data_IF_682658413059
#
_entry.id   IF_682658413059
#
_cell.length_a   1.000
_cell.length_b   1.000
_cell.length_c   1.000
_cell.angle_alpha   90.00
_cell.angle_beta   90.00
_cell.angle_gamma   90.00
#
_symmetry.space_group_name_H-M   'P 1'
#
loop_
_entity.id
_entity.type
_entity.pdbx_description
1 polymer ?
#
# COMPACT_ATOMS: atom_id res chain seq x y z
N UNK A 1 38.82 -28.20 15.09
CA UNK A 1 39.05 -28.55 12.81
C UNK A 1 38.87 -29.77 12.58
N UNK A 2 37.66 -30.36 11.87
CA UNK A 2 37.76 -31.62 10.63
C UNK A 2 36.40 -31.17 9.93
N UNK A 3 36.83 -30.32 9.13
CA UNK A 3 35.57 -30.86 7.76
C UNK A 3 35.26 -32.08 7.34
N UNK A 4 34.16 -32.14 7.20
CA UNK A 4 33.49 -33.29 5.73
C UNK A 4 31.73 -32.72 5.64
N UNK A 5 31.88 -32.19 4.39
CA UNK A 5 32.23 -32.81 2.89
C UNK A 5 30.95 -33.63 2.63
N UNK A 6 30.08 -32.49 1.53
CA UNK A 6 28.62 -33.14 0.99
C UNK A 6 29.73 -34.33 -0.22
N UNK A 7 28.59 -35.27 -0.41
CA UNK A 7 28.01 -35.39 -2.09
C UNK A 7 26.95 -35.26 -2.05
N UNK A 8 26.89 -34.17 -3.72
CA UNK A 8 25.70 -34.47 -4.80
C UNK A 8 25.72 -36.07 -5.58
N UNK A 9 24.45 -36.40 -5.79
CA UNK A 9 24.79 -37.20 -7.18
C UNK A 9 23.40 -38.46 -7.07
N UNK A 10 22.71 -38.30 -8.24
CA UNK A 10 22.36 -38.73 -9.82
C UNK A 10 20.67 -38.61 -10.47
N UNK A 11 21.30 -37.89 -11.31
CA UNK A 11 19.97 -37.80 -12.50
C UNK A 11 20.03 -39.23 -13.24
N UNK A 12 18.74 -39.68 -13.31
CA UNK A 12 18.25 -40.69 -14.32
C UNK A 12 17.67 -40.28 -15.39
N UNK A 13 18.26 -40.37 -16.44
CA UNK A 13 17.06 -40.16 -18.02
C UNK A 13 16.11 -41.40 -18.09
N UNK A 14 15.14 -41.32 -18.81
CA UNK A 14 15.17 -42.61 -19.69
C UNK A 14 14.87 -44.01 -19.94
N UNK A 15 14.19 -44.23 -20.47
CA UNK A 15 13.60 -45.85 -21.43
C UNK A 15 12.43 -45.00 -22.29
N UNK A 16 12.41 -45.28 -23.48
CA UNK A 16 11.01 -45.50 -24.12
C UNK A 16 10.58 -46.46 -25.20
N UNK A 17 9.60 -46.50 -25.01
CA UNK A 17 8.81 -47.79 -25.58
C UNK A 17 8.01 -47.35 -26.58
N UNK A 18 8.49 -47.68 -27.88
CA UNK A 18 8.11 -47.63 -29.14
C UNK A 18 7.20 -49.07 -30.03
N UNK A 19 6.30 -48.55 -30.97
CA UNK A 19 6.08 -49.77 -31.54
C UNK A 19 4.78 -50.03 -31.06
N UNK A 20 3.48 -50.18 -32.04
CA UNK A 20 3.46 -49.87 -33.44
C UNK A 20 1.81 -50.36 -33.89
N UNK A 21 1.05 -48.97 -34.22
CA UNK A 21 -0.37 -49.71 -35.15
C UNK A 21 -0.22 -48.53 -36.18
N UNK A 22 -0.20 -48.40 -37.47
CA UNK A 22 -0.92 -48.11 -38.07
C UNK A 22 -2.23 -47.82 -38.39
N UNK A 23 -2.45 -46.28 -38.57
CA UNK A 23 -3.81 -45.74 -39.53
C UNK A 23 -3.56 -44.45 -39.91
N UNK A 24 -3.32 -44.33 -41.56
CA UNK A 24 -3.21 -42.85 -42.03
C UNK A 24 -4.12 -42.00 -41.61
N UNK A 25 -3.68 -40.97 -40.93
CA UNK A 25 -4.60 -39.73 -40.83
C UNK A 25 -5.15 -39.13 -41.89
N UNK A 26 -6.09 -38.80 -42.09
CA UNK A 26 -6.76 -38.22 -42.99
C UNK A 26 -6.66 -36.56 -42.78
N UNK A 27 -6.17 -35.70 -43.67
CA UNK A 27 -6.22 -34.17 -43.29
C UNK A 27 -8.06 -34.09 -42.83
N UNK A 28 -8.20 -33.43 -42.00
CA UNK A 28 -9.72 -32.73 -41.66
C UNK A 28 -8.69 -31.28 -40.84
N UNK A 29 -8.98 -30.43 -42.69
CA UNK A 29 -8.94 -28.98 -42.30
C UNK A 29 -9.84 -28.31 -41.32
N UNK A 30 -9.06 -27.55 -40.86
CA UNK A 30 -9.41 -26.95 -39.76
C UNK A 30 -8.54 -25.99 -38.74
N UNK A 31 -8.09 -25.13 -39.20
CA UNK A 31 -7.54 -23.60 -39.05
C UNK A 31 -7.37 -23.19 -37.20
N UNK A 32 -5.78 -23.17 -37.34
CA UNK A 32 -5.70 -21.64 -36.10
C UNK A 32 -5.35 -22.04 -34.65
N UNK A 33 -4.62 -23.25 -34.45
CA UNK A 33 -3.80 -23.52 -33.47
C UNK A 33 -2.50 -23.03 -33.23
N UNK A 34 -2.62 -21.70 -33.52
CA UNK A 34 -1.62 -20.94 -33.56
C UNK A 34 -2.03 -19.30 -33.57
N UNK A 35 -1.85 -18.70 -32.31
CA UNK A 35 -2.21 -17.56 -32.00
C UNK A 35 -2.21 -17.25 -30.39
N UNK A 36 -2.49 -18.39 -29.22
CA UNK A 36 -2.76 -17.63 -28.18
C UNK A 36 -1.27 -17.40 -27.36
N UNK A 37 -0.55 -16.24 -27.77
CA UNK A 37 1.27 -16.32 -27.35
C UNK A 37 0.89 -14.83 -27.39
N UNK A 38 0.44 -14.01 -27.77
CA UNK A 38 0.05 -12.48 -27.63
C UNK A 38 -0.55 -12.14 -26.78
N UNK A 39 -1.00 -10.78 -26.12
CA UNK A 39 -1.65 -10.26 -25.41
C UNK A 39 -2.84 -9.92 -26.52
N UNK A 40 -2.65 -10.29 -27.56
CA UNK A 40 -4.00 -9.91 -28.48
C UNK A 40 -5.03 -10.91 -28.59
N UNK A 41 -4.25 -11.93 -28.64
CA UNK A 41 -4.78 -13.39 -28.72
C UNK A 41 -5.54 -13.41 -27.48
N UNK A 42 -4.94 -12.86 -26.10
CA UNK A 42 -5.51 -13.46 -25.07
C UNK A 42 -7.12 -12.39 -24.93
N UNK A 43 -7.04 -11.14 -24.97
CA UNK A 43 -8.14 -10.46 -25.70
C UNK A 43 -8.90 -11.02 -26.38
N UNK A 44 -8.90 -11.37 -27.39
CA UNK A 44 -9.79 -11.87 -28.00
C UNK A 44 -10.60 -12.77 -27.65
N UNK A 45 -9.81 -13.50 -26.93
CA UNK A 45 -10.55 -14.94 -25.95
C UNK A 45 -11.57 -14.94 -24.41
N UNK A 46 -10.85 -13.41 -24.01
CA UNK A 46 -11.99 -13.18 -22.94
C UNK A 46 -13.08 -12.63 -23.67
N UNK A 47 -13.14 -12.17 -24.60
CA UNK A 47 -14.93 -11.49 -25.32
C UNK A 47 -15.35 -12.24 -25.64
N UNK A 48 -15.27 -13.84 -25.92
CA UNK A 48 -15.89 -14.57 -26.54
C UNK A 48 -16.88 -15.35 -25.81
N UNK A 49 -16.74 -15.38 -24.14
CA UNK A 49 -17.20 -16.03 -22.90
C UNK A 49 -17.51 -15.22 -22.05
N UNK A 50 -18.32 -14.14 -22.33
CA UNK A 50 -19.02 -13.22 -21.44
C UNK A 50 -20.17 -13.67 -21.22
N UNK A 51 -20.86 -14.83 -20.80
CA UNK A 51 -22.33 -14.51 -20.34
C UNK A 51 -21.96 -13.62 -18.69
N UNK A 52 -22.56 -12.64 -19.37
CA UNK A 52 -22.35 -12.00 -17.81
C UNK A 52 -23.79 -11.80 -17.32
N UNK A 53 -23.89 -12.95 -16.34
CA UNK A 53 -24.29 -12.59 -14.97
C UNK A 53 -23.80 -11.79 -14.12
N UNK A 54 -23.80 -10.59 -14.35
CA UNK A 54 -23.13 -9.08 -13.10
C UNK A 54 -23.97 -9.45 -12.25
N UNK A 55 -23.82 -9.80 -10.94
CA UNK A 55 -24.04 -9.59 -9.79
C UNK A 55 -24.31 -8.09 -9.44
N UNK A 56 -25.54 -7.61 -9.79
CA UNK A 56 -25.38 -6.15 -8.98
C UNK A 56 -24.35 -5.22 -7.63
N UNK A 57 -24.28 -6.46 -6.56
CA UNK A 57 -23.74 -6.45 -5.77
C UNK A 57 -22.10 -6.93 -5.87
N UNK A 58 -21.86 -7.68 -6.40
CA UNK A 58 -20.60 -8.36 -6.95
C UNK A 58 -19.52 -6.77 -7.37
N UNK A 59 -18.38 -6.76 -5.78
CA UNK A 59 -17.41 -5.80 -6.09
C UNK A 59 -16.25 -6.52 -7.29
N UNK A 60 -16.33 -5.70 -7.87
CA UNK A 60 -15.54 -5.59 -9.35
C UNK A 60 -13.85 -6.45 -8.93
N UNK A 61 -13.18 -7.50 -9.37
CA UNK A 61 -12.41 -8.25 -8.96
C UNK A 61 -11.15 -7.07 -8.84
N UNK A 62 -10.98 -5.82 -9.70
CA UNK A 62 -9.96 -5.14 -9.40
C UNK A 62 -10.03 -4.39 -8.55
N UNK A 63 -11.59 -4.09 -7.67
CA UNK A 63 -11.74 -2.99 -6.44
C UNK A 63 -11.55 -3.67 -4.96
N UNK A 64 -11.23 -5.61 -5.06
CA UNK A 64 -10.65 -5.92 -3.99
C UNK A 64 -9.19 -5.65 -3.59
N UNK A 65 -8.71 -5.09 -4.43
CA UNK A 65 -6.92 -5.01 -4.56
C UNK A 65 -6.74 -3.61 -4.06
N UNK A 66 -7.76 -2.77 -4.08
CA UNK A 66 -7.12 -1.58 -3.60
C UNK A 66 -6.19 -1.63 -2.04
N UNK A 67 -5.24 -1.73 -2.21
CA UNK A 67 -4.23 -1.42 -1.00
C UNK A 67 -3.01 -0.50 -1.49
N UNK A 68 -2.98 0.50 -0.84
CA UNK A 68 -1.72 1.23 -0.80
C UNK A 68 -0.38 1.38 -0.25
N UNK A 69 -0.52 0.13 0.96
CA UNK A 69 0.31 -0.38 1.41
C UNK A 69 1.19 -1.29 0.35
N UNK A 70 0.87 -2.22 -0.32
CA UNK A 70 0.75 -2.99 -1.34
C UNK A 70 1.43 -2.63 -2.61
N UNK A 71 1.07 -1.30 -3.42
CA UNK A 71 1.33 -1.27 -4.63
C UNK A 71 1.79 0.24 -4.21
N UNK A 72 1.65 1.13 -3.78
CA UNK A 72 2.56 2.49 -3.54
C UNK A 72 3.33 2.77 -2.34
N UNK A 73 3.47 2.51 -1.35
CA UNK A 73 3.68 2.69 -0.24
C UNK A 73 5.39 2.16 0.27
N UNK A 74 5.88 1.37 -0.99
CA UNK A 74 7.24 0.43 -0.79
C UNK A 74 7.23 -0.20 0.92
N UNK A 75 6.27 -0.76 0.92
CA UNK A 75 6.06 -1.94 1.98
C UNK A 75 6.81 -3.33 1.47
N UNK A 76 7.25 -3.81 2.32
CA UNK A 76 7.73 -5.45 1.35
C UNK A 76 6.91 -6.23 1.88
N UNK A 77 6.59 -7.55 1.32
CA UNK A 77 6.25 -8.49 1.58
C UNK A 77 5.87 -9.00 2.89
N UNK A 78 7.32 -9.18 2.95
CA UNK A 78 7.19 -9.44 4.72
C UNK A 78 6.89 -8.91 5.89
N UNK A 79 7.10 -7.51 5.53
CA UNK A 79 6.62 -6.68 6.43
C UNK A 79 4.69 -6.14 6.68
N UNK A 80 4.07 -6.03 5.34
CA UNK A 80 2.90 -6.58 5.10
C UNK A 80 2.09 -7.98 5.61
N UNK A 81 2.83 -9.14 5.41
CA UNK A 81 2.26 -10.53 6.49
C UNK A 81 2.56 -10.21 7.92
N UNK A 82 3.50 -9.27 8.49
CA UNK A 82 3.30 -9.27 9.94
C UNK A 82 2.35 -8.18 10.25
N UNK A 83 2.50 -6.92 9.47
CA UNK A 83 1.25 -6.29 9.80
C UNK A 83 0.10 -6.62 9.38
N UNK A 84 -0.20 -7.67 8.80
CA UNK A 84 -1.77 -8.20 8.15
C UNK A 84 -1.91 -9.20 9.68
N UNK A 85 -1.27 -10.08 10.09
CA UNK A 85 -1.02 -10.86 11.43
C UNK A 85 -1.35 -9.88 12.36
N UNK A 86 -0.99 -9.08 12.75
CA UNK A 86 -1.24 -7.57 14.03
C UNK A 86 -2.59 -7.22 13.63
N UNK A 87 -2.89 -6.70 12.03
CA UNK A 87 -4.18 -6.19 12.10
C UNK A 87 -5.16 -7.52 12.27
N UNK A 88 -4.87 -8.62 12.20
CA UNK A 88 -6.22 -9.87 12.33
C UNK A 88 -6.29 -9.73 13.86
N UNK A 89 -5.37 -9.60 14.58
CA UNK A 89 -5.31 -9.73 16.01
C UNK A 89 -6.13 -8.28 16.67
N UNK A 90 -5.73 -7.07 16.13
CA UNK A 90 -6.44 -5.90 16.20
C UNK A 90 -8.07 -5.60 16.01
N UNK A 91 -7.95 -6.48 15.03
CA UNK A 91 -10.24 -6.41 14.51
C UNK A 91 -10.71 -7.35 15.35
N UNK A 92 -10.13 -8.45 16.29
CA UNK A 92 -10.75 -9.01 17.54
C UNK A 92 -10.67 -8.25 18.68
N UNK A 93 -10.13 -7.45 19.16
CA UNK A 93 -9.82 -6.34 20.25
C UNK A 93 -11.03 -5.27 19.96
N UNK A 94 -12.03 -5.00 21.12
CA UNK A 94 -12.97 -4.20 20.86
C UNK A 94 -12.16 -3.13 21.22
N UNK A 95 -12.57 -1.95 20.95
CA UNK A 95 -12.14 -0.57 21.09
C UNK A 95 -10.42 -0.30 20.31
N UNK A 96 -9.95 -1.10 19.42
CA UNK A 96 -8.39 -1.03 19.73
C UNK A 96 -8.33 0.24 18.55
N UNK A 97 -9.08 0.02 17.33
CA UNK A 97 -8.99 1.58 16.51
C UNK A 97 -9.11 2.68 17.52
N UNK A 98 -9.51 3.23 17.99
CA UNK A 98 -9.78 4.39 19.12
C UNK A 98 -8.37 4.02 19.77
N UNK A 99 -8.06 2.88 20.55
CA UNK A 99 -6.26 3.22 21.20
C UNK A 99 -5.33 3.56 20.64
N UNK A 100 -5.61 2.69 19.14
CA UNK A 100 -3.98 3.18 18.29
C UNK A 100 -4.35 4.29 17.68
N UNK A 101 -5.44 5.15 17.09
CA UNK A 101 -5.19 5.98 17.04
C UNK A 101 -5.18 7.59 18.29
N UNK A 102 -5.14 6.95 19.62
CA UNK A 102 -4.82 7.81 20.55
C UNK A 102 -3.00 7.71 21.04
N UNK A 103 -2.74 6.65 20.82
CA UNK A 103 -1.33 6.04 21.05
C UNK A 103 -0.82 7.18 19.42
N UNK A 104 -1.42 7.25 18.48
CA UNK A 104 -0.61 7.85 16.92
C UNK A 104 -0.95 9.35 17.78
N UNK A 105 -1.82 10.04 18.36
CA UNK A 105 -1.80 11.60 18.62
C UNK A 105 -0.42 11.64 19.57
N UNK A 106 -0.18 10.74 20.27
CA UNK A 106 1.27 11.01 21.46
C UNK A 106 2.34 10.87 20.79
N UNK A 107 2.53 9.93 19.63
CA UNK A 107 3.59 9.12 19.02
C UNK A 107 3.71 10.86 17.47
N UNK A 108 2.83 11.62 16.81
CA UNK A 108 3.33 12.41 15.78
C UNK A 108 3.81 13.97 16.33
N UNK A 109 3.98 14.21 17.75
CA UNK A 109 4.80 14.97 17.94
C UNK A 109 6.37 14.86 17.96
N UNK A 110 6.44 13.36 18.47
CA UNK A 110 8.10 12.85 18.48
C UNK A 110 8.55 12.32 17.43
N UNK A 111 7.67 12.26 16.39
CA UNK A 111 8.36 11.82 14.82
C UNK A 111 8.04 12.56 14.00
N UNK A 112 7.10 13.33 14.09
CA UNK A 112 6.65 13.92 12.91
C UNK A 112 5.94 15.11 13.24
N UNK A 113 7.16 16.25 13.93
CA UNK A 113 6.79 17.41 14.66
C UNK A 113 6.35 18.39 13.77
N UNK A 114 5.18 19.12 14.16
CA UNK A 114 4.66 20.43 13.57
C UNK A 114 2.93 19.32 12.66
N UNK A 115 3.31 17.92 12.27
CA UNK A 115 1.79 17.85 12.26
C UNK A 115 0.83 17.56 13.19
N UNK A 116 -0.55 18.16 13.30
CA UNK A 116 -1.23 17.75 14.25
C UNK A 116 -2.18 16.68 13.61
N UNK A 117 -2.60 15.93 14.87
CA UNK A 117 -2.92 15.01 15.03
C UNK A 117 -4.20 14.75 14.08
N UNK A 118 -5.24 16.05 14.42
CA UNK A 118 -6.46 16.35 13.49
C UNK A 118 -6.06 16.34 11.85
N UNK A 119 -4.65 17.06 11.44
CA UNK A 119 -4.54 16.86 9.97
C UNK A 119 -4.43 15.43 9.73
N UNK A 120 -3.32 14.62 10.24
CA UNK A 120 -3.24 13.40 10.17
C UNK A 120 -4.59 12.54 9.85
N UNK A 121 -5.23 12.33 10.56
CA UNK A 121 -6.54 11.64 10.82
C UNK A 121 -7.47 12.27 10.24
N UNK A 122 -7.92 13.52 9.08
CA UNK A 122 -8.50 14.22 8.15
C UNK A 122 -8.21 13.28 7.14
N UNK A 123 -7.08 13.76 6.39
CA UNK A 123 -6.29 13.33 5.66
C UNK A 123 -6.27 11.61 5.35
N UNK A 124 -5.98 10.98 6.34
CA UNK A 124 -6.35 9.53 6.40
C UNK A 124 -7.70 8.86 6.36
N UNK A 125 -8.68 9.74 6.49
CA UNK A 125 -10.34 10.18 6.28
C UNK A 125 -9.87 9.91 4.60
N UNK A 126 -9.85 11.06 3.92
CA UNK A 126 -9.61 10.81 2.88
C UNK A 126 -9.56 9.99 2.10
N UNK A 127 -7.94 9.52 2.06
CA UNK A 127 -7.04 7.64 1.80
C UNK A 127 -8.24 6.48 2.10
N UNK A 128 -9.40 6.80 3.04
CA UNK A 128 -10.32 5.68 3.59
C UNK A 128 -11.49 6.14 2.72
N UNK A 129 -11.60 7.05 2.46
CA UNK A 129 -13.09 7.20 1.20
C UNK A 129 -13.28 6.98 0.24
N UNK A 130 -12.06 7.49 -0.30
CA UNK A 130 -11.42 7.02 -1.65
C UNK A 130 -11.66 5.78 -1.84
N UNK A 131 -10.82 4.92 -1.23
CA UNK A 131 -10.58 3.30 -1.08
C UNK A 131 -11.91 2.59 -1.02
N UNK A 132 -12.83 2.94 -0.05
CA UNK A 132 -14.37 2.81 -0.38
C UNK A 132 -14.98 3.07 -1.27
N UNK A 133 -15.17 4.33 -1.09
CA UNK A 133 -15.65 4.52 -2.97
C UNK A 133 -15.32 3.64 -4.01
N UNK A 134 -14.20 3.36 -3.98
CA UNK A 134 -13.44 2.42 -5.50
C UNK A 134 -14.29 0.82 -4.74
N UNK A 135 -14.36 0.54 -3.91
CA UNK A 135 -15.31 -0.87 -3.67
C UNK A 135 -16.69 -0.32 -3.51
N UNK A 136 -16.77 0.55 -3.76
CA UNK A 136 -18.26 0.60 -3.98
C UNK A 136 -18.58 0.71 -5.01
N UNK A 137 -17.95 0.81 -6.07
CA UNK A 137 -17.98 0.97 -7.82
C UNK A 137 -18.21 2.11 -8.05
N UNK A 138 -17.83 2.94 -6.89
CA UNK A 138 -18.28 4.79 -7.30
C UNK A 138 -17.06 5.00 -7.72
N UNK A 139 -16.03 5.26 -7.85
CA UNK A 139 -14.70 5.72 -8.20
C UNK A 139 -14.44 4.16 -9.55
N UNK A 140 -13.70 4.78 -10.25
CA UNK A 140 -12.72 3.65 -10.63
C UNK A 140 -11.87 3.10 -10.09
N UNK A 141 -11.26 2.13 -9.86
CA UNK A 141 -10.32 1.31 -8.56
C UNK A 141 -8.99 1.74 -8.99
N UNK A 142 -8.59 1.77 -10.01
CA UNK A 142 -7.00 2.33 -10.48
C UNK A 142 -6.73 4.05 -10.00
N UNK A 143 -7.90 4.63 -10.03
CA UNK A 143 -8.01 6.34 -9.55
C UNK A 143 -8.58 6.14 -8.16
N UNK A 144 -9.03 5.02 -7.61
CA UNK A 144 -9.39 5.09 -5.99
C UNK A 144 -8.84 4.70 -5.71
N UNK A 145 -7.49 3.62 -5.66
CA UNK A 145 -5.99 3.20 -5.38
C UNK A 145 -4.85 4.18 -5.34
N UNK A 146 -5.24 5.16 -6.53
CA UNK A 146 -4.00 6.32 -6.79
C UNK A 146 -4.44 7.53 -5.56
N UNK A 147 -5.34 7.76 -5.50
CA UNK A 147 -5.78 8.36 -4.22
C UNK A 147 -5.88 7.90 -3.11
N UNK A 148 -5.84 6.81 -3.10
CA UNK A 148 -5.95 6.37 -1.34
C UNK A 148 -4.26 6.17 -1.22
N UNK A 149 -3.17 6.49 -2.47
CA UNK A 149 -1.80 5.94 -2.13
C UNK A 149 -1.66 7.60 -1.71
N UNK A 150 -1.99 8.62 -2.61
CA UNK A 150 -1.45 9.82 -2.07
C UNK A 150 -1.77 10.74 -0.91
N UNK A 151 -2.96 10.71 -0.70
CA UNK A 151 -3.78 10.56 1.02
C UNK A 151 -2.53 9.31 1.72
N UNK A 152 -3.01 8.37 1.98
CA UNK A 152 -2.12 7.85 2.92
C UNK A 152 -0.67 8.32 2.92
N UNK A 153 -0.16 8.38 1.87
CA UNK A 153 1.45 8.91 2.30
C UNK A 153 1.71 10.66 2.62
N UNK A 154 0.57 11.34 2.21
CA UNK A 154 0.24 13.12 3.18
C UNK A 154 -0.22 13.10 4.20
N UNK A 155 -0.81 11.74 4.73
CA UNK A 155 -0.99 12.11 6.10
C UNK A 155 -0.03 11.57 7.14
N UNK A 156 1.45 11.28 6.94
CA UNK A 156 2.28 11.43 7.72
C UNK A 156 3.67 11.92 7.64
N UNK A 157 3.59 12.88 5.72
CA UNK A 157 4.47 13.52 5.62
C UNK A 157 4.23 14.90 5.99
N UNK A 158 5.29 15.76 6.60
CA UNK A 158 5.37 16.94 6.60
C UNK A 158 5.43 17.83 5.80
N UNK A 159 3.99 18.96 5.55
CA UNK A 159 3.75 19.96 4.58
C UNK A 159 4.55 21.22 5.04
N UNK A 160 4.88 22.08 3.77
CA UNK A 160 5.15 23.35 3.92
C UNK A 160 4.89 24.29 5.42
N UNK A 161 3.35 24.20 5.43
CA UNK A 161 2.93 25.06 6.61
C UNK A 161 3.04 23.96 7.85
N UNK A 162 3.36 22.14 7.82
CA UNK A 162 3.93 22.14 9.64
C UNK A 162 5.52 22.39 9.64
N UNK A 163 6.20 22.56 8.63
CA UNK A 163 7.66 23.11 8.76
C UNK A 163 7.55 24.74 9.48
N UNK A 164 6.86 25.45 9.13
CA UNK A 164 6.39 26.83 10.16
C UNK A 164 5.93 26.79 11.60
N UNK A 165 5.37 25.54 11.52
CA UNK A 165 4.63 25.44 12.92
C UNK A 165 5.92 25.47 14.05
N UNK A 166 5.08 25.93 15.32
CA UNK A 166 6.37 26.39 16.48
C UNK A 166 6.78 24.88 16.76
N UNK A 167 5.97 23.60 16.51
CA UNK A 167 6.37 22.55 16.88
C UNK A 167 7.68 21.90 15.89
N UNK A 168 7.59 22.37 14.63
CA UNK A 168 8.90 22.04 14.23
C UNK A 168 9.98 22.92 14.36
N UNK A 169 9.56 23.89 14.38
CA UNK A 169 11.17 24.69 14.69
C UNK A 169 11.42 24.64 16.10
N UNK A 170 10.90 23.95 17.04
CA UNK A 170 11.28 24.18 18.13
C UNK A 170 12.29 22.73 18.08
N UNK A 171 11.12 21.42 17.14
CA UNK A 171 12.06 20.36 17.09
C UNK A 171 13.61 20.20 16.51
N UNK A 172 13.84 21.44 15.45
CA UNK A 172 14.47 21.72 14.45
C UNK A 172 15.40 22.17 15.23
N UNK A 173 15.29 23.47 16.13
CA UNK A 173 16.31 23.83 17.09
C UNK A 173 17.18 22.90 18.70
N UNK A 174 16.39 21.88 18.67
CA UNK A 174 16.65 20.45 19.76
C UNK A 174 17.62 19.60 18.89
N UNK A 175 17.20 19.39 17.59
CA UNK A 175 18.15 18.72 16.81
C UNK A 175 19.83 19.53 16.46
N UNK A 176 19.42 20.87 16.52
CA UNK A 176 21.09 21.68 16.23
C UNK A 176 21.86 21.47 17.28
N UNK A 177 21.02 21.66 18.19
CA UNK A 177 21.45 21.70 19.65
C UNK A 177 22.12 20.56 20.46
N UNK A 178 21.42 19.27 19.82
CA UNK A 178 22.17 17.87 19.91
C UNK A 178 22.88 17.40 18.98
N UNK A 179 23.11 17.81 17.57
CA UNK A 179 24.11 18.32 16.99
C UNK A 179 25.73 18.31 17.09
N UNK A 180 25.49 20.10 17.95
CA UNK A 180 25.95 21.18 17.75
C UNK A 180 26.96 20.84 19.62
N UNK A 181 26.19 20.09 20.43
CA UNK A 181 26.51 19.80 21.86
C UNK A 181 26.65 18.89 22.96
N UNK A 182 26.05 17.79 21.71
CA UNK A 182 25.60 16.72 22.27
C UNK A 182 26.84 16.04 22.31
N UNK A 183 26.63 14.44 22.78
CA UNK A 183 27.79 13.46 22.58
C UNK A 183 27.65 12.76 21.69
N UNK A 184 28.89 11.89 21.32
CA UNK A 184 28.33 10.83 20.16
C UNK A 184 27.07 9.93 20.62
N UNK A 185 27.37 9.59 22.25
CA UNK A 185 26.38 8.29 22.88
C UNK A 185 25.05 8.97 22.67
N UNK A 186 24.96 10.52 22.95
CA UNK A 186 23.53 11.13 23.05
C UNK A 186 22.96 11.18 21.82
N UNK A 187 23.41 11.60 20.54
CA UNK A 187 23.36 11.44 19.33
C UNK A 187 22.76 10.23 18.70
N UNK A 188 23.76 9.30 19.27
CA UNK A 188 23.12 7.71 18.56
C UNK A 188 21.70 7.03 19.53
N UNK A 189 21.95 7.41 21.13
CA UNK A 189 20.61 6.94 21.71
C UNK A 189 19.25 7.55 21.34
N UNK A 190 19.45 8.75 21.31
CA UNK A 190 18.26 9.86 20.06
C UNK A 190 17.64 9.32 18.58
N UNK A 191 18.78 9.20 17.74
CA UNK A 191 18.59 8.36 16.41
C UNK A 191 17.60 6.96 16.88
N UNK A 192 18.22 5.86 17.86
CA UNK A 192 17.42 4.55 17.61
C UNK A 192 15.92 4.99 18.68
N UNK A 193 15.92 6.15 19.66
CA UNK A 193 14.78 6.15 19.88
C UNK A 193 13.51 6.90 18.67
N UNK A 194 13.81 7.90 18.08
CA UNK A 194 13.29 8.05 17.16
C UNK A 194 12.94 7.58 15.81
N UNK A 195 14.03 6.31 15.45
CA UNK A 195 14.04 4.95 14.81
C UNK A 195 12.74 4.15 15.23
N UNK A 196 12.76 3.60 16.57
CA UNK A 196 11.97 2.56 17.37
C UNK A 196 11.00 3.51 17.21
N UNK A 197 10.18 5.02 17.76
CA UNK A 197 9.04 5.39 17.09
C UNK A 197 8.11 5.94 16.11
N UNK A 198 9.37 5.41 14.87
CA UNK A 198 8.62 5.65 13.41
C UNK A 198 8.08 4.60 12.89
N UNK A 199 9.14 3.58 13.27
CA UNK A 199 8.73 1.94 13.49
C UNK A 199 7.18 1.68 14.23
N UNK A 200 7.05 2.22 15.58
CA UNK A 200 5.86 1.95 16.20
C UNK A 200 4.76 2.73 15.13
N UNK A 201 5.41 4.53 14.91
CA UNK A 201 3.92 5.01 13.98
C UNK A 201 3.69 4.00 12.90
N UNK A 202 4.53 3.92 11.65
CA UNK A 202 4.46 3.28 10.92
C UNK A 202 2.99 1.83 11.02
N UNK A 203 3.51 1.26 12.29
CA UNK A 203 2.81 0.11 12.44
C UNK A 203 1.41 0.46 12.70
N UNK A 204 0.86 1.43 13.17
CA UNK A 204 -0.23 2.30 13.29
C UNK A 204 -0.63 2.73 12.43
N UNK A 205 0.16 3.31 11.94
CA UNK A 205 -1.03 4.00 10.83
C UNK A 205 -0.83 2.97 10.06
N UNK A 206 -0.90 2.03 9.55
CA UNK A 206 -0.83 1.11 8.82
C UNK A 206 -2.35 0.32 9.18
N UNK A 207 -2.13 -0.02 10.33
CA UNK A 207 -3.49 -0.44 11.33
C UNK A 207 -4.94 0.35 11.30
N UNK A 208 -4.42 1.92 11.52
CA UNK A 208 -5.15 2.89 11.32
C UNK A 208 -5.81 2.59 10.23
N UNK A 209 -5.40 2.87 9.37
CA UNK A 209 -6.13 2.72 7.88
C UNK A 209 -7.10 1.91 7.59
N UNK A 210 -6.75 0.48 7.65
CA UNK A 210 -7.18 -0.97 7.45
C UNK A 210 -8.72 -0.82 8.26
N UNK A 211 -8.40 -0.30 9.91
CA UNK A 211 -9.34 -0.64 11.13
C UNK A 211 -10.76 0.69 10.48
N UNK A 212 -9.66 2.16 10.02
CA UNK A 212 -11.00 2.68 9.47
C UNK A 212 -11.52 2.63 8.48
N UNK A 213 -10.90 1.81 7.32
CA UNK A 213 -11.46 1.67 6.36
C UNK A 213 -12.87 0.23 6.41
N UNK A 214 -12.35 -0.70 7.67
CA UNK A 214 -13.86 -1.88 8.22
C UNK A 214 -14.80 -0.77 8.96
N UNK A 215 -14.38 -0.05 9.94
CA UNK A 215 -15.45 1.10 10.53
C UNK A 215 -15.83 1.95 8.91
N UNK A 216 -15.66 1.97 8.43
CA UNK A 216 -16.28 3.16 7.07
C UNK A 216 -17.31 1.76 6.12
N UNK A 217 -16.58 0.80 5.51
CA UNK A 217 -17.73 0.09 5.18
C UNK A 217 -18.67 -0.54 5.65
N UNK A 218 -18.91 -0.32 6.91
CA UNK A 218 -20.49 -0.65 7.58
C UNK A 218 -21.47 0.07 7.57
N UNK A 219 -21.19 1.35 7.49
CA UNK A 219 -21.97 2.70 7.53
C UNK A 219 -21.85 3.50 6.48
N UNK A 220 -21.21 3.11 5.19
CA UNK A 220 -21.11 3.76 4.25
C UNK A 220 -22.27 4.65 3.78
N UNK A 221 -22.28 5.71 3.27
CA UNK A 221 -23.22 6.40 2.73
C UNK A 221 -22.30 7.13 1.20
N UNK A 222 -22.69 6.70 -0.13
CA UNK A 222 -22.16 6.96 -1.51
C UNK A 222 -21.82 8.08 -1.24
N UNK A 223 -23.30 8.96 -1.45
CA UNK A 223 -23.06 10.02 -1.92
C UNK A 223 -22.02 11.42 -0.97
N UNK A 224 -22.54 11.02 0.29
CA UNK A 224 -21.61 11.36 1.33
C UNK A 224 -20.58 11.68 1.12
N UNK A 225 -19.88 10.17 1.26
CA UNK A 225 -18.08 10.14 0.96
C UNK A 225 -17.59 11.02 -0.18
N UNK A 226 -18.84 10.62 -1.16
CA UNK A 226 -18.29 11.36 -2.63
C UNK A 226 -18.04 12.63 -2.93
N UNK A 227 -18.73 13.43 -1.41
CA UNK A 227 -19.04 15.01 -1.10
C UNK A 227 -17.66 14.67 -0.39
N UNK A 228 -17.17 14.39 0.48
CA UNK A 228 -16.58 14.21 1.58
C UNK A 228 -14.71 14.04 0.59
N UNK A 229 -15.06 13.32 -0.25
CA UNK A 229 -13.54 12.95 -1.44
C UNK A 229 -13.45 14.24 -1.89
N UNK A 230 -14.72 14.99 -2.87
CA UNK A 230 -13.97 15.72 -3.63
C UNK A 230 -13.90 16.91 -2.79
N UNK A 231 -14.68 17.16 -1.50
CA UNK A 231 -13.48 17.82 -0.70
C UNK A 231 -12.24 17.92 -0.66
N UNK A 232 -11.99 16.80 -0.11
CA UNK A 232 -10.48 16.55 0.06
C UNK A 232 -9.61 16.82 -0.79
N UNK A 233 -9.99 16.25 -2.51
CA UNK A 233 -9.55 16.80 -2.90
C UNK A 233 -8.89 18.53 -3.44
N UNK A 234 -9.83 18.96 -3.11
CA UNK A 234 -9.93 20.12 -3.38
C UNK A 234 -9.35 20.97 -2.54
N UNK A 235 -9.30 20.54 -1.19
CA UNK A 235 -8.42 21.16 0.36
C UNK A 235 -6.98 20.88 0.21
N UNK A 236 -6.60 19.84 -0.54
CA UNK A 236 -5.48 19.14 -0.42
C UNK A 236 -4.42 18.95 -2.07
N UNK A 237 -4.91 19.56 -2.70
CA UNK A 237 -4.59 19.82 -4.40
C UNK A 237 -3.24 19.79 -4.51
N UNK A 238 -2.73 20.88 -3.52
CA UNK A 238 -1.51 21.90 -3.86
C UNK A 238 -0.46 20.67 -2.96
N UNK A 239 -0.88 20.38 -1.99
CA UNK A 239 0.46 19.42 -0.88
C UNK A 239 0.31 18.30 -1.57
N UNK A 240 -0.73 17.53 -2.26
CA UNK A 240 -0.93 16.28 -3.46
C UNK A 240 0.47 16.55 -4.62
N UNK A 241 -0.10 17.74 -5.14
CA UNK A 241 1.10 18.22 -6.16
C UNK A 241 2.60 18.35 -5.90
N UNK A 242 2.81 19.20 -4.75
CA UNK A 242 4.06 18.51 -3.75
C UNK A 242 4.61 17.66 -3.56
N UNK A 243 3.95 16.68 -3.27
CA UNK A 243 4.63 15.26 -2.63
C UNK A 243 4.18 14.68 -4.04
N UNK A 244 3.80 14.42 -4.98
CA UNK A 244 4.61 14.30 -6.29
C UNK A 244 5.29 14.72 -7.01
N UNK A 245 5.70 15.71 -7.08
CA UNK A 245 6.40 16.31 -7.48
C UNK A 245 7.68 15.90 -6.63
N UNK A 246 7.98 16.09 -6.06
CA UNK A 246 9.06 15.66 -4.37
C UNK A 246 9.34 13.99 -4.99
N UNK A 247 8.46 12.94 -5.40
CA UNK A 247 8.96 11.49 -5.26
C UNK A 247 9.11 11.81 -6.94
N UNK A 248 9.09 12.15 -7.98
CA UNK A 248 9.48 12.49 -8.87
C UNK A 248 11.19 12.68 -8.87
N UNK A 249 11.46 13.64 -7.98
CA UNK A 249 12.84 14.54 -7.88
C UNK A 249 13.69 13.62 -7.13
N UNK A 250 13.09 12.67 -6.64
CA UNK A 250 13.94 11.61 -5.48
C UNK A 250 14.07 10.38 -6.85
N UNK A 251 13.28 9.71 -7.05
CA UNK A 251 13.21 8.72 -8.28
C UNK A 251 14.35 9.41 -9.22
N UNK A 252 14.62 10.28 -9.67
CA UNK A 252 15.39 11.02 -10.53
C UNK A 252 16.73 11.15 -10.10
N UNK A 253 16.90 11.70 -9.09
CA UNK A 253 18.14 11.02 -8.49
C UNK A 253 18.75 9.88 -8.01
N UNK A 254 17.60 8.77 -7.55
CA UNK A 254 18.41 7.37 -7.34
C UNK A 254 18.46 7.16 -9.44
N UNK A 255 17.97 7.56 -9.88
CA UNK A 255 18.10 6.77 -11.39
C UNK A 255 19.26 7.42 -12.29
N UNK A 256 19.71 8.43 -11.96
CA UNK A 256 21.07 9.44 -12.75
C UNK A 256 20.45 10.02 -14.21
#
# INVERSE_FOLDING_TARGET
MTRTAIPLFIASLMVLNACGGSDVPTEAEGAGAENIRTLSGLRDSLNEERVNVVDPNAVEAAAQNIDPFKYGLDYTIYERDLLNGLLADARAEDDYLSRSLAATRESLPVVRPGKSFESYQAILSCAVSADVLGRLGVLVPHVALDHAIDFTELSITITADDMESEGFQAFEAQMVDLQENGTALDRFNHRRALEAEENRLRTRHYLNYFLMRDALLESADRDALQEELNSCLETYEDDIEALIIAREQAEAEENG
#
